data_IF_553654069623
#
_entry.id   IF_553654069623
#
_cell.length_a   1.000
_cell.length_b   1.000
_cell.length_c   1.000
_cell.angle_alpha   90.00
_cell.angle_beta   90.00
_cell.angle_gamma   90.00
#
_symmetry.space_group_name_H-M   'P 1'
#
loop_
_entity.id
_entity.type
_entity.pdbx_description
1 polymer ?
#
# COMPACT_ATOMS: atom_id res chain seq x y z
N UNK A 1 -2.41 -10.10 18.48
CA UNK A 1 -2.01 -11.01 19.16
C UNK A 1 -3.38 -12.42 18.61
N UNK A 2 -2.61 -13.41 18.88
CA UNK A 2 -3.11 -14.31 18.54
C UNK A 2 -3.82 -14.99 19.39
N UNK A 3 -5.17 -15.07 18.81
CA UNK A 3 -6.74 -15.57 19.58
C UNK A 3 -7.00 -16.75 18.80
N UNK A 4 -8.07 -17.77 20.18
CA UNK A 4 -9.27 -19.08 19.66
C UNK A 4 -10.32 -18.01 19.78
N UNK A 5 -10.75 -18.73 18.63
CA UNK A 5 -13.04 -18.29 18.61
C UNK A 5 -13.29 -19.11 19.66
N UNK A 6 -14.74 -19.64 20.00
CA UNK A 6 -15.18 -20.07 21.03
C UNK A 6 -15.42 -21.44 20.42
N UNK A 7 -15.15 -21.27 19.53
CA UNK A 7 -15.36 -22.86 18.46
C UNK A 7 -14.17 -23.13 18.19
N UNK A 8 -13.21 -22.87 18.78
CA UNK A 8 -11.73 -23.82 18.79
C UNK A 8 -10.62 -23.27 17.74
N UNK A 9 -11.65 -22.50 16.77
CA UNK A 9 -10.96 -21.81 15.51
C UNK A 9 -9.70 -20.19 15.85
N UNK A 10 -8.32 -20.54 14.99
CA UNK A 10 -7.25 -19.65 15.36
C UNK A 10 -7.86 -18.84 14.92
N UNK A 11 -7.14 -17.45 15.81
CA UNK A 11 -7.89 -15.81 15.09
C UNK A 11 -6.56 -14.91 15.68
N UNK A 12 -6.76 -13.27 15.15
CA UNK A 12 -5.79 -12.64 15.73
C UNK A 12 -6.78 -11.58 16.26
N UNK A 13 -6.60 -11.11 17.29
CA UNK A 13 -7.19 -10.19 18.16
C UNK A 13 -6.28 -9.37 17.73
N UNK A 14 -6.67 -7.85 17.08
CA UNK A 14 -5.73 -6.33 16.95
C UNK A 14 -6.82 -5.80 17.04
N UNK A 15 -5.90 -4.62 17.68
CA UNK A 15 -6.43 -3.27 18.47
C UNK A 15 -5.80 -2.10 17.80
N UNK A 16 -6.98 -1.35 16.93
CA UNK A 16 -6.15 -0.25 16.24
C UNK A 16 -5.62 1.13 17.02
N UNK A 17 -4.52 1.58 16.59
CA UNK A 17 -4.40 3.08 17.21
C UNK A 17 -5.23 4.10 16.49
N UNK A 18 -5.40 4.88 17.02
CA UNK A 18 -6.71 6.13 16.73
C UNK A 18 -5.91 7.15 15.37
N UNK A 19 -5.62 6.45 14.23
CA UNK A 19 -5.47 7.23 13.26
C UNK A 19 -6.28 7.13 11.99
N UNK A 20 -6.24 8.30 10.88
CA UNK A 20 -7.43 8.30 9.80
C UNK A 20 -7.42 7.03 9.10
N UNK A 21 -5.94 6.64 8.56
CA UNK A 21 -5.29 5.79 7.63
C UNK A 21 -6.50 4.37 8.19
N UNK A 22 -6.16 4.08 9.61
CA UNK A 22 -6.83 2.70 9.60
C UNK A 22 -8.44 2.54 10.10
N UNK A 23 -9.20 3.73 9.98
CA UNK A 23 -10.74 4.17 10.44
C UNK A 23 -11.57 3.27 9.92
N UNK A 24 -11.27 2.71 8.37
CA UNK A 24 -12.04 1.99 7.78
C UNK A 24 -11.37 0.47 7.50
N UNK A 25 -10.34 0.17 8.17
CA UNK A 25 -10.22 -1.46 8.38
C UNK A 25 -11.36 -2.09 8.43
N UNK A 26 -12.12 -2.35 9.30
CA UNK A 26 -13.67 -2.92 9.56
C UNK A 26 -13.84 -3.22 8.28
N UNK A 27 -14.59 -2.08 7.55
CA UNK A 27 -15.30 -2.20 6.94
C UNK A 27 -14.70 -2.58 5.38
N UNK A 28 -13.41 -2.12 4.77
CA UNK A 28 -12.84 -2.71 3.93
C UNK A 28 -12.59 -4.60 3.94
N UNK A 29 -12.14 -4.86 5.06
CA UNK A 29 -12.23 -6.68 5.03
C UNK A 29 -13.36 -7.25 5.57
N UNK A 30 -14.57 -6.60 5.84
CA UNK A 30 -16.46 -6.58 5.17
C UNK A 30 -16.50 -7.02 3.98
N UNK A 31 -15.46 -5.62 3.29
CA UNK A 31 -16.18 -5.83 1.76
C UNK A 31 -15.65 -6.89 1.09
N UNK A 32 -14.14 -7.29 0.95
CA UNK A 32 -13.53 -8.03 0.76
C UNK A 32 -13.70 -9.42 1.07
N UNK A 33 -14.63 -9.64 2.22
CA UNK A 33 -14.69 -11.15 2.81
C UNK A 33 -13.87 -12.28 2.69
N UNK A 34 -12.51 -11.63 2.66
CA UNK A 34 -11.80 -13.44 2.09
C UNK A 34 -11.28 -13.33 0.50
N UNK A 35 -11.75 -12.29 -0.32
CA UNK A 35 -11.30 -12.36 -1.63
C UNK A 35 -10.09 -11.66 -1.72
N UNK A 36 -8.64 -12.00 -1.91
CA UNK A 36 -7.41 -11.40 -1.60
C UNK A 36 -7.25 -11.18 -0.03
N UNK A 37 -8.06 -10.75 0.99
CA UNK A 37 -7.45 -10.33 2.13
C UNK A 37 -8.45 -11.33 3.26
N UNK A 38 -7.93 -11.38 4.83
CA UNK A 38 -7.94 -12.22 5.87
C UNK A 38 -9.67 -11.59 6.02
N UNK A 39 -10.54 -12.57 6.23
CA UNK A 39 -11.40 -12.47 6.82
C UNK A 39 -11.85 -11.54 8.34
N UNK A 40 -12.77 -10.32 8.44
CA UNK A 40 -12.92 -10.06 9.78
C UNK A 40 -13.86 -10.99 10.10
N UNK A 41 -14.18 -11.47 11.39
CA UNK A 41 -14.54 -12.19 12.24
C UNK A 41 -15.50 -11.61 13.10
N UNK A 42 -15.24 -10.80 13.83
CA UNK A 42 -15.78 -9.23 14.46
C UNK A 42 -14.82 -8.44 14.71
N UNK A 43 -15.64 -7.30 15.22
CA UNK A 43 -15.25 -5.65 15.88
C UNK A 43 -16.70 -5.66 16.76
N UNK A 44 -15.23 -4.43 17.65
CA UNK A 44 -15.73 -3.73 18.67
C UNK A 44 -15.22 -2.46 18.60
N UNK A 45 -16.27 -1.74 18.21
CA UNK A 45 -16.16 -0.51 17.89
C UNK A 45 -15.40 0.61 18.92
N UNK A 46 -15.92 0.68 20.12
CA UNK A 46 -15.71 1.13 21.48
C UNK A 46 -14.15 1.24 21.81
N UNK A 47 -13.93 -0.45 21.86
CA UNK A 47 -12.36 -0.82 21.83
C UNK A 47 -11.43 -0.70 20.45
N UNK A 48 -11.89 -0.13 19.73
CA UNK A 48 -11.29 -0.10 18.31
C UNK A 48 -10.43 -1.89 18.14
N UNK A 49 -11.33 -2.67 18.15
CA UNK A 49 -10.70 -4.30 18.31
C UNK A 49 -11.25 -4.87 17.30
N UNK A 50 -10.97 -5.72 16.33
CA UNK A 50 -10.92 -6.63 15.31
C UNK A 50 -10.48 -7.79 15.47
N UNK A 51 -11.61 -8.28 15.68
CA UNK A 51 -10.87 -10.07 14.99
C UNK A 51 -11.18 -10.66 13.94
N UNK A 52 -9.94 -10.92 13.40
CA UNK A 52 -9.84 -10.83 11.81
C UNK A 52 -8.89 -12.83 11.93
N UNK A 53 -9.49 -13.42 10.93
CA UNK A 53 -8.87 -14.96 10.65
C UNK A 53 -7.09 -14.80 10.64
N UNK A 54 -6.65 -15.81 11.34
CA UNK A 54 -5.15 -16.35 11.27
C UNK A 54 -4.91 -17.00 9.78
N UNK A 55 -3.68 -16.41 9.23
CA UNK A 55 -3.55 -16.95 8.67
C UNK A 55 -2.13 -18.21 9.28
N UNK A 56 -2.59 -19.38 8.57
CA UNK A 56 -1.84 -20.83 8.57
C UNK A 56 -1.56 -21.25 7.49
N UNK A 57 0.59 -21.57 7.41
CA UNK A 57 1.82 -20.88 8.38
C UNK A 57 1.68 -19.63 8.30
N UNK A 58 1.45 -18.87 7.53
CA UNK A 58 1.38 -17.36 8.34
C UNK A 58 2.98 -16.95 7.30
N UNK A 59 3.36 -17.49 6.87
CA UNK A 59 4.92 -16.54 6.19
C UNK A 59 4.68 -15.61 5.54
N UNK A 60 5.49 -14.58 6.08
CA UNK A 60 5.80 -13.49 4.89
C UNK A 60 5.37 -13.49 3.38
N UNK A 61 5.65 -12.98 2.41
CA UNK A 61 5.37 -12.87 1.07
C UNK A 61 6.88 -12.76 0.77
N UNK A 62 7.45 -11.86 1.86
CA UNK A 62 9.41 -11.04 2.08
C UNK A 62 9.97 -12.74 1.71
N UNK A 63 9.63 -13.52 2.74
CA UNK A 63 10.36 -15.03 2.56
C UNK A 63 10.62 -15.72 1.12
N UNK A 64 9.84 -15.28 0.32
CA UNK A 64 9.42 -15.99 -1.11
C UNK A 64 10.58 -15.06 -2.14
N UNK A 65 10.87 -15.86 -3.07
CA UNK A 65 11.84 -15.28 -4.34
C UNK A 65 11.19 -13.97 -5.27
N UNK A 66 11.75 -12.86 -5.27
CA UNK A 66 10.88 -11.91 -5.69
C UNK A 66 10.15 -12.02 -6.69
N UNK A 67 10.87 -12.68 -7.76
CA UNK A 67 10.23 -12.82 -9.47
C UNK A 67 8.35 -13.69 -8.84
N UNK A 68 8.57 -14.05 -8.09
CA UNK A 68 7.40 -15.12 -7.65
C UNK A 68 6.30 -14.23 -6.71
N UNK A 69 7.39 -13.54 -6.15
CA UNK A 69 6.37 -12.89 -4.95
C UNK A 69 5.86 -11.60 -5.48
N UNK A 70 6.26 -11.50 -6.86
CA UNK A 70 5.53 -10.19 -7.93
C UNK A 70 4.42 -11.01 -8.09
N UNK A 71 4.55 -11.99 -8.47
CA UNK A 71 3.53 -12.82 -8.97
C UNK A 71 2.31 -12.55 -8.56
N UNK A 72 2.62 -13.53 -6.83
CA UNK A 72 1.75 -13.66 -6.10
C UNK A 72 0.92 -11.97 -5.25
N UNK A 73 1.67 -11.24 -5.39
CA UNK A 73 1.09 -9.58 -5.36
C UNK A 73 0.36 -9.12 -6.39
N UNK A 74 0.77 -9.47 -7.07
CA UNK A 74 -0.45 -9.17 -8.63
C UNK A 74 -1.65 -9.68 -8.41
N UNK A 75 -1.51 -11.24 -8.12
CA UNK A 75 -2.55 -11.68 -7.78
C UNK A 75 -3.62 -11.84 -6.65
N UNK A 76 -3.31 -11.16 -5.66
CA UNK A 76 -4.04 -10.63 -4.58
C UNK A 76 -4.81 -9.28 -4.78
N UNK A 77 -3.41 -8.27 -5.51
CA UNK A 77 -3.93 -6.80 -5.88
C UNK A 77 -5.03 -6.96 -6.69
N UNK A 78 -5.42 -8.08 -7.75
CA UNK A 78 -6.66 -8.40 -9.07
C UNK A 78 -8.09 -8.99 -7.86
N UNK A 79 -7.58 -9.43 -6.95
CA UNK A 79 -8.66 -9.78 -5.75
C UNK A 79 -9.44 -8.56 -5.32
N UNK A 80 -8.61 -7.45 -4.72
CA UNK A 80 -8.76 -6.78 -3.95
C UNK A 80 -9.59 -5.53 -4.34
N UNK A 81 -9.44 -5.52 -6.16
CA UNK A 81 -9.52 -4.40 -6.50
C UNK A 81 -11.25 -4.23 -6.99
N UNK A 82 -12.09 -4.25 -6.23
CA UNK A 82 -13.75 -4.40 -6.15
C UNK A 82 -14.16 -2.79 -5.93
N UNK A 83 -15.15 -2.73 -6.20
CA UNK A 83 -15.81 -1.51 -6.19
C UNK A 83 -16.48 -1.12 -5.20
N UNK A 84 -15.93 0.07 -4.77
CA UNK A 84 -16.59 0.81 -3.12
C UNK A 84 -17.74 1.33 -2.98
N UNK A 85 -18.44 1.32 -1.65
CA UNK A 85 -19.64 1.59 -1.42
C UNK A 85 -19.22 3.53 -1.88
N UNK A 86 -19.77 4.41 -2.44
CA UNK A 86 -19.64 5.73 -2.09
C UNK A 86 -19.91 6.52 -0.39
N UNK A 87 -19.17 7.08 -0.30
CA UNK A 87 -18.71 8.29 1.38
C UNK A 87 -18.45 7.08 2.19
N UNK A 88 -18.27 6.20 2.50
CA UNK A 88 -17.16 5.12 3.31
C UNK A 88 -15.99 5.45 3.67
N UNK A 89 -15.26 5.27 2.39
CA UNK A 89 -13.69 5.45 2.37
C UNK A 89 -13.73 6.97 2.01
N UNK A 90 -11.69 7.04 2.75
CA UNK A 90 -11.43 8.37 2.05
C UNK A 90 -11.16 7.98 0.87
N UNK A 91 -10.86 9.58 0.15
CA UNK A 91 -10.90 9.11 -1.26
C UNK A 91 -9.12 9.56 -2.26
N UNK A 92 -8.86 8.85 -2.92
CA UNK A 92 -7.54 8.97 -3.36
C UNK A 92 -7.52 10.57 -3.74
N UNK A 93 -8.06 10.86 -4.24
CA UNK A 93 -8.46 12.56 -4.74
C UNK A 93 -8.24 13.53 -3.65
N UNK A 94 -8.36 12.95 -2.18
CA UNK A 94 -8.87 14.06 -0.85
C UNK A 94 -7.38 13.86 -0.34
N UNK A 95 -6.70 12.72 -0.59
CA UNK A 95 -4.98 12.16 -0.20
C UNK A 95 -4.15 12.84 -1.04
N UNK A 96 -3.88 12.31 -2.30
CA UNK A 96 -3.46 13.77 -3.51
C UNK A 96 -2.89 14.86 -3.04
N UNK A 97 -4.47 15.70 -2.59
CA UNK A 97 -4.49 17.14 -2.48
C UNK A 97 -3.82 17.46 -1.21
N UNK A 98 -4.30 16.52 0.13
CA UNK A 98 -2.88 16.74 1.13
C UNK A 98 -1.85 16.52 1.11
N UNK A 99 -1.67 15.72 0.23
CA UNK A 99 0.28 15.30 0.13
C UNK A 99 0.51 16.64 -0.59
N UNK A 100 -0.07 16.50 -1.98
CA UNK A 100 0.41 18.32 -2.60
C UNK A 100 0.64 19.44 -1.67
N UNK A 101 -0.03 20.05 -0.57
CA UNK A 101 -0.06 20.58 0.07
C UNK A 101 1.44 20.59 1.50
N UNK A 102 1.18 19.37 1.92
CA UNK A 102 2.32 18.89 3.26
C UNK A 102 3.40 18.64 2.80
N UNK A 103 3.61 18.14 1.21
CA UNK A 103 5.06 17.86 1.10
C UNK A 103 6.28 18.57 0.86
N UNK A 104 5.69 20.27 0.26
CA UNK A 104 7.01 21.05 0.30
C UNK A 104 6.90 21.84 1.53
N UNK A 105 6.26 21.65 2.67
CA UNK A 105 6.23 21.80 4.20
C UNK A 105 7.29 20.97 4.82
N UNK A 106 6.92 19.46 4.99
CA UNK A 106 7.99 18.89 5.25
C UNK A 106 9.17 18.36 4.78
N UNK A 107 9.18 19.35 3.39
CA UNK A 107 10.38 18.70 2.85
C UNK A 107 11.65 20.16 3.34
N UNK A 108 10.85 21.03 2.77
CA UNK A 108 11.39 22.29 3.53
C UNK A 108 12.32 22.51 5.24
N UNK A 109 11.37 21.72 6.42
CA UNK A 109 11.38 21.97 7.43
C UNK A 109 12.05 20.23 7.92
N UNK A 110 12.74 19.78 6.73
CA UNK A 110 13.61 18.58 6.93
C UNK A 110 15.30 19.07 6.46
N UNK A 111 15.36 20.17 5.99
CA UNK A 111 16.72 20.92 5.79
C UNK A 111 16.37 20.40 3.86
N UNK A 112 15.22 20.39 2.79
CA UNK A 112 15.35 19.98 1.86
C UNK A 112 16.24 18.71 1.07
N UNK A 113 16.03 17.85 1.46
CA UNK A 113 16.72 16.40 1.41
C UNK A 113 17.07 15.95 0.22
N UNK A 114 16.35 16.51 -0.85
CA UNK A 114 16.56 15.93 -2.04
C UNK A 114 16.65 16.73 -3.13
N UNK A 115 16.25 16.60 -4.35
CA UNK A 115 16.56 18.08 -5.28
C UNK A 115 14.98 18.57 -5.84
N UNK A 116 14.98 19.66 -5.46
CA UNK A 116 13.31 20.76 -6.07
C UNK A 116 12.88 20.26 -6.77
N UNK A 117 13.38 19.85 -7.95
CA UNK A 117 12.62 19.04 -9.30
C UNK A 117 12.17 18.03 -9.38
N UNK A 118 12.79 16.71 -7.82
CA UNK A 118 12.14 16.01 -7.88
C UNK A 118 10.28 16.07 -7.03
N UNK A 119 10.71 17.03 -6.03
CA UNK A 119 9.70 17.61 -5.22
C UNK A 119 8.58 18.15 -6.16
N UNK A 120 8.70 19.20 -6.83
CA UNK A 120 8.39 19.80 -8.36
C UNK A 120 7.54 18.92 -9.24
N UNK A 121 7.94 17.70 -9.41
CA UNK A 121 7.37 16.94 -10.28
C UNK A 121 6.27 15.80 -9.63
N UNK A 122 6.58 15.50 -8.44
CA UNK A 122 5.58 15.16 -7.48
C UNK A 122 4.37 15.73 -7.53
N UNK A 123 4.56 17.16 -6.55
CA UNK A 123 3.34 17.54 -6.46
C UNK A 123 2.51 18.32 -7.91
N UNK A 124 2.96 18.47 -8.92
CA UNK A 124 2.53 18.59 -10.33
C UNK A 124 1.87 17.35 -10.33
N UNK A 125 2.13 16.39 -10.56
CA UNK A 125 1.38 14.83 -10.44
C UNK A 125 0.10 14.87 -10.00
N UNK A 126 0.03 14.66 -8.41
CA UNK A 126 -0.26 15.21 -7.58
C UNK A 126 -1.56 16.52 -7.89
N UNK A 127 -1.36 17.07 -8.09
CA UNK A 127 -2.70 18.55 -8.56
C UNK A 127 -3.45 17.87 -10.08
N UNK A 128 -2.34 17.64 -10.29
CA UNK A 128 -2.85 17.43 -12.21
C UNK A 128 -3.40 15.72 -12.64
N UNK A 129 -3.23 15.16 -12.06
CA UNK A 129 -3.53 13.68 -11.89
C UNK A 129 -4.83 13.31 -11.45
N UNK A 130 -5.73 13.51 -11.46
CA UNK A 130 -6.75 13.36 -10.51
C UNK A 130 -7.35 11.94 -11.16
N UNK A 131 -7.82 11.18 -9.62
CA UNK A 131 -8.05 9.69 -10.27
C UNK A 131 -9.13 9.58 -11.47
N UNK A 132 -9.17 8.45 -11.97
CA UNK A 132 -10.32 8.84 -13.24
C UNK A 132 -11.53 8.10 -12.66
N UNK A 133 -12.62 8.28 -12.40
CA UNK A 133 -14.20 7.88 -11.45
C UNK A 133 -13.96 6.51 -12.25
N UNK A 134 -14.20 6.28 -13.68
CA UNK A 134 -14.37 5.29 -14.43
C UNK A 134 -13.55 3.66 -13.72
N UNK A 135 -12.06 3.87 -13.09
CA UNK A 135 -11.24 3.00 -11.95
C UNK A 135 -11.31 2.99 -10.78
N UNK A 136 -12.28 3.70 -9.99
CA UNK A 136 -11.92 3.45 -9.03
C UNK A 136 -12.22 2.19 -7.77
N UNK A 137 -11.36 1.78 -7.41
CA UNK A 137 -11.93 0.70 -6.82
C UNK A 137 -10.94 0.68 -5.37
N UNK A 138 -11.74 -0.28 -4.45
CA UNK A 138 -11.57 -0.03 -2.90
C UNK A 138 -9.45 -0.61 -2.95
N UNK A 139 -8.92 0.11 -2.60
CA UNK A 139 -7.54 -0.24 -2.32
C UNK A 139 -7.14 0.03 -0.88
N UNK A 140 -5.85 -0.84 -0.80
CA UNK A 140 -5.40 -1.55 0.21
C UNK A 140 -4.61 -0.41 1.14
N UNK A 141 -3.77 0.43 -0.09
CA UNK A 141 -2.50 1.45 0.15
C UNK A 141 -1.11 1.15 0.52
N UNK A 142 -1.27 0.44 1.79
CA UNK A 142 0.13 0.17 2.37
C UNK A 142 0.31 -1.30 2.08
N UNK A 143 0.07 -2.01 0.38
CA UNK A 143 0.31 -3.27 -0.09
C UNK A 143 1.90 -3.65 -0.08
N UNK A 144 2.45 -4.32 1.13
CA UNK A 144 3.97 -4.77 0.91
C UNK A 144 4.26 -6.32 1.31
N UNK A 145 4.97 -7.05 0.54
CA UNK A 145 5.04 -7.97 1.08
C UNK A 145 4.92 -8.96 2.72
N UNK A 146 5.42 -7.83 3.80
CA UNK A 146 5.14 -7.92 5.33
C UNK A 146 3.67 -8.15 5.00
N UNK A 147 3.02 -7.16 4.59
CA UNK A 147 1.16 -7.59 4.67
C UNK A 147 0.72 -8.41 3.65
N UNK A 148 1.44 -9.27 3.29
CA UNK A 148 0.62 -10.55 2.46
C UNK A 148 1.34 -11.54 3.02
N UNK A 149 0.29 -12.51 3.28
CA UNK A 149 0.56 -13.90 4.09
C UNK A 149 0.19 -15.05 3.64
N UNK A 150 0.97 -15.91 3.71
CA UNK A 150 0.52 -17.44 3.37
C UNK A 150 -0.62 -18.10 4.20
N UNK A 151 -1.85 -18.67 3.84
CA UNK A 151 -2.72 -19.44 4.65
C UNK A 151 -2.97 -20.39 3.42
N UNK A 152 -4.12 -21.75 4.20
CA UNK A 152 -4.78 -22.52 3.12
C UNK A 152 -5.49 -22.15 2.50
N UNK A 153 -5.99 -20.84 1.93
CA UNK A 153 -6.81 -20.42 1.10
C UNK A 153 -5.78 -19.41 0.15
N UNK A 154 -4.85 -19.63 0.30
CA UNK A 154 -3.36 -18.83 -0.66
C UNK A 154 -2.92 -17.62 0.22
N UNK A 155 -2.44 -16.85 -0.57
CA UNK A 155 -2.13 -14.94 -0.16
C UNK A 155 -3.09 -14.22 0.34
N UNK A 156 -2.73 -14.07 1.64
CA UNK A 156 -4.13 -13.01 1.78
C UNK A 156 -3.17 -11.94 2.45
N UNK A 157 -3.75 -10.54 1.69
CA UNK A 157 -3.69 -9.24 2.33
C UNK A 157 -4.14 -9.03 3.81
N UNK A 158 -3.05 -8.47 5.04
CA UNK A 158 -3.49 -8.08 6.22
C UNK A 158 -3.41 -6.38 6.49
N UNK A 159 -3.69 -5.60 7.08
CA UNK A 159 -3.59 -4.28 8.04
C UNK A 159 -3.43 -3.38 6.67
N UNK A 160 -5.18 -3.14 6.28
CA UNK A 160 -4.74 -2.66 5.38
C UNK A 160 -5.33 -1.36 5.42
N UNK A 161 -4.92 0.09 5.03
CA UNK A 161 -5.29 1.45 5.26
C UNK A 161 -6.26 2.05 3.91
N UNK A 162 -7.95 1.65 4.37
CA UNK A 162 -8.26 1.63 2.64
C UNK A 162 -9.07 3.18 1.77
N UNK A 163 -8.71 2.58 0.72
CA UNK A 163 -9.07 4.39 0.20
C UNK A 163 -9.65 3.39 -0.91
N UNK A 164 -10.30 4.94 -1.57
CA UNK A 164 -10.85 4.62 -2.87
C UNK A 164 -10.14 5.76 -3.95
N UNK A 165 -9.70 4.87 -5.03
CA UNK A 165 -9.11 5.35 -6.43
C UNK A 165 -8.68 4.79 -6.85
N UNK A 166 -7.68 4.72 -8.03
CA UNK A 166 -7.24 4.48 -9.38
C UNK A 166 -6.10 3.33 -8.72
N UNK A 167 -6.23 1.76 -9.23
CA UNK A 167 -5.79 0.82 -9.45
C UNK A 167 -4.30 1.09 -9.22
N UNK A 168 -3.72 2.18 -10.34
CA UNK A 168 -2.17 1.99 -10.47
C UNK A 168 -1.92 2.53 -9.03
N UNK A 169 -2.52 3.85 -7.81
CA UNK A 169 -1.67 3.80 -6.48
C UNK A 169 -1.47 2.65 -5.69
N UNK A 170 -2.36 1.86 -5.81
CA UNK A 170 -1.75 0.25 -4.92
C UNK A 170 -0.39 -0.39 -5.72
N UNK A 171 -0.11 0.01 -5.93
CA UNK A 171 1.33 -0.75 -6.76
C UNK A 171 2.19 -0.02 -5.83
N UNK A 172 2.12 1.17 -6.07
CA UNK A 172 3.49 2.22 -5.31
C UNK A 172 4.51 1.90 -4.76
N UNK A 173 3.22 0.83 -3.03
CA UNK A 173 4.08 0.46 -1.89
C UNK A 173 5.17 -1.15 -2.36
N UNK A 174 4.51 -1.93 -3.59
CA UNK A 174 5.52 -3.01 -4.22
C UNK A 174 6.33 -2.31 -4.58
N UNK A 175 6.61 -1.09 -5.52
CA UNK A 175 8.24 -0.42 -6.26
C UNK A 175 8.97 -0.63 -5.50
N UNK A 176 8.99 0.20 -3.97
CA UNK A 176 9.75 0.14 -3.07
C UNK A 176 10.06 -1.32 -1.68
N UNK A 177 9.00 -2.11 -2.13
CA UNK A 177 9.32 -3.28 -1.30
C UNK A 177 10.49 -3.44 -0.93
N UNK A 178 11.02 -4.66 0.00
CA UNK A 178 12.34 -5.19 0.12
C UNK A 178 12.95 -4.06 0.55
N UNK A 179 13.00 -3.35 1.35
CA UNK A 179 13.79 -1.96 1.35
C UNK A 179 15.38 -2.74 1.78
N UNK A 180 15.46 -3.69 2.47
CA UNK A 180 17.29 -3.98 2.97
C UNK A 180 17.86 -5.05 1.45
N UNK A 181 17.05 -5.41 0.79
CA UNK A 181 17.47 -6.38 -0.22
C UNK A 181 17.84 -5.28 -1.22
N UNK A 182 17.22 -4.37 -1.46
CA UNK A 182 17.39 -2.84 -2.49
C UNK A 182 18.39 -2.53 -2.46
N UNK A 183 18.73 -1.98 -1.05
CA UNK A 183 19.60 -0.91 -0.55
C UNK A 183 20.99 -1.76 -0.73
N UNK A 184 21.46 -2.80 -0.82
CA UNK A 184 22.45 -3.90 -1.37
C UNK A 184 22.52 -3.93 -2.75
N UNK A 185 21.74 -3.89 -3.43
CA UNK A 185 21.48 -4.08 -4.83
C UNK A 185 21.87 -3.03 -5.79
N UNK A 186 23.51 -3.62 -6.43
CA UNK A 186 24.05 -2.60 -6.61
C UNK A 186 23.76 -2.11 -8.18
N UNK A 187 22.47 -2.60 -9.08
CA UNK A 187 21.41 -2.25 -9.74
C UNK A 187 19.99 -1.80 -9.44
N UNK A 188 20.14 -1.19 -7.77
CA UNK A 188 18.51 -0.63 -7.46
C UNK A 188 18.13 0.11 -8.00
N UNK A 189 17.99 0.93 -9.23
CA UNK A 189 17.35 1.97 -10.07
C UNK A 189 16.84 1.04 -11.05
N UNK A 190 17.97 -0.37 -12.24
CA UNK A 190 17.36 -1.46 -12.56
C UNK A 190 15.96 -2.03 -12.03
N UNK A 191 16.55 -2.24 -10.88
CA UNK A 191 15.24 -3.49 -10.20
C UNK A 191 13.90 -2.36 -9.71
N UNK A 192 13.52 -1.73 -9.60
CA UNK A 192 12.71 -0.47 -9.58
C UNK A 192 11.79 -0.25 -10.84
N UNK A 193 13.12 -0.50 -11.68
CA UNK A 193 12.22 0.32 -13.16
C UNK A 193 11.70 -1.61 -13.37
N UNK A 194 12.12 -2.22 -13.57
CA UNK A 194 11.72 -3.96 -13.99
C UNK A 194 10.42 -4.17 -12.84
N UNK A 195 10.23 -3.91 -11.90
CA UNK A 195 8.96 -4.01 -10.84
C UNK A 195 8.07 -3.43 -11.60
N UNK A 196 8.70 -1.85 -11.72
CA UNK A 196 7.68 -1.04 -12.27
C UNK A 196 7.10 -1.79 -13.52
N UNK A 197 8.19 -2.02 -14.75
CA UNK A 197 7.80 -3.01 -16.01
C UNK A 197 6.62 -4.05 -15.81
N UNK A 198 7.16 -5.09 -14.80
CA UNK A 198 6.06 -6.01 -14.21
C UNK A 198 4.82 -6.39 -14.08
N UNK A 199 4.75 -4.96 -13.18
CA UNK A 199 3.69 -4.53 -12.70
C UNK A 199 2.21 -3.65 -13.39
N UNK A 200 2.98 -3.04 -14.39
CA UNK A 200 1.82 -2.64 -15.43
C UNK A 200 1.79 -3.85 -16.65
N UNK A 201 2.64 -4.47 -16.87
CA UNK A 201 2.44 -5.33 -17.74
C UNK A 201 1.57 -6.72 -17.58
N UNK A 202 1.88 -7.07 -16.44
CA UNK A 202 0.67 -7.92 -15.48
C UNK A 202 -0.64 -7.63 -15.21
N UNK A 203 -0.73 -6.47 -14.45
CA UNK A 203 -2.00 -5.97 -14.35
C UNK A 203 -3.28 -4.87 -15.12
N UNK A 204 -1.96 -4.82 -16.53
CA UNK A 204 -2.76 -4.07 -17.48
C UNK A 204 -2.90 -2.83 -17.04
N UNK A 205 -2.07 -2.07 -16.37
CA UNK A 205 -1.71 -0.73 -15.91
C UNK A 205 -1.11 0.57 -16.54
N UNK A 206 -1.84 1.74 -16.75
CA UNK A 206 -1.14 2.62 -17.18
C UNK A 206 0.21 3.06 -16.59
N UNK A 207 1.86 2.54 -17.42
CA UNK A 207 2.77 3.07 -16.55
C UNK A 207 3.32 4.48 -15.99
N UNK A 208 2.77 5.44 -17.19
CA UNK A 208 3.08 6.70 -16.13
C UNK A 208 1.88 7.04 -15.12
N UNK A 209 1.01 6.29 -15.09
CA UNK A 209 0.27 6.37 -13.84
C UNK A 209 0.78 5.88 -12.48
N UNK A 210 1.56 4.61 -13.10
CA UNK A 210 1.98 3.96 -11.67
C UNK A 210 3.27 4.37 -11.50
N UNK A 211 3.97 5.40 -12.28
CA UNK A 211 4.98 5.84 -11.99
C UNK A 211 4.97 6.82 -11.12
N UNK A 212 4.01 7.95 -11.69
CA UNK A 212 3.88 9.05 -10.71
C UNK A 212 2.98 8.55 -9.64
N UNK A 213 2.24 7.54 -9.50
CA UNK A 213 2.25 7.21 -8.03
C UNK A 213 3.12 6.57 -6.90
N UNK A 214 4.14 6.05 -7.63
CA UNK A 214 5.44 5.58 -7.55
C UNK A 214 6.37 6.56 -6.60
N UNK A 215 6.62 7.89 -7.32
CA UNK A 215 6.99 8.92 -6.65
C UNK A 215 6.31 9.60 -5.84
N UNK A 216 5.10 9.77 -5.80
CA UNK A 216 4.52 10.88 -5.19
C UNK A 216 4.48 9.98 -3.54
N UNK A 217 3.87 8.61 -4.15
CA UNK A 217 3.43 8.10 -2.44
C UNK A 217 5.36 7.76 -1.91
N UNK A 218 5.88 7.33 -2.88
CA UNK A 218 7.66 7.49 -1.82
C UNK A 218 7.66 8.77 -1.53
N UNK A 219 7.73 10.03 -1.76
CA UNK A 219 8.20 11.23 -0.97
C UNK A 219 6.94 11.51 0.15
N UNK A 220 6.20 11.31 0.33
CA UNK A 220 4.85 11.56 0.85
C UNK A 220 4.89 10.98 2.31
N UNK A 221 5.58 9.33 2.21
CA UNK A 221 5.99 8.22 2.95
C UNK A 221 7.30 8.47 3.25
N UNK A 222 8.16 9.53 2.82
CA UNK A 222 9.60 9.40 2.79
C UNK A 222 10.12 10.22 4.17
N UNK A 223 9.60 10.41 4.89
CA UNK A 223 9.55 10.92 6.16
C UNK A 223 9.37 10.11 7.79
N UNK A 224 10.46 10.24 8.47
CA UNK A 224 9.61 9.45 9.79
C UNK A 224 10.28 10.15 11.13
N UNK A 225 9.10 10.76 11.93
CA UNK A 225 9.47 11.96 12.59
C UNK A 225 10.50 13.04 12.26
N UNK A 226 10.12 13.46 10.69
CA UNK A 226 10.39 14.69 10.50
C UNK A 226 12.04 14.48 9.75
N UNK A 227 12.24 13.11 9.73
CA UNK A 227 13.76 12.95 9.06
C UNK A 227 13.16 12.31 8.14
N UNK A 228 14.06 12.30 6.73
CA UNK A 228 14.17 12.00 5.53
C UNK A 228 14.55 10.04 5.83
N UNK A 229 13.57 9.29 4.90
CA UNK A 229 14.33 7.99 4.76
C UNK A 229 14.88 7.78 3.37
N UNK A 230 16.05 7.62 3.48
CA UNK A 230 16.91 7.50 1.81
C UNK A 230 16.41 6.60 1.11
N UNK A 231 15.74 5.39 1.17
CA UNK A 231 16.02 3.97 0.15
C UNK A 231 14.44 4.57 -0.28
N UNK A 232 13.38 5.57 0.50
CA UNK A 232 12.43 6.09 0.07
C UNK A 232 12.68 7.55 -1.04
N UNK A 233 13.51 8.07 -1.29
CA UNK A 233 14.05 8.94 -1.92
C UNK A 233 14.71 8.39 -3.13
N UNK A 234 15.44 7.49 -3.10
CA UNK A 234 16.23 6.99 -4.18
C UNK A 234 15.21 5.86 -4.99
N UNK A 235 14.05 5.55 -3.88
CA UNK A 235 13.05 4.82 -4.70
C UNK A 235 12.58 5.78 -5.64
N UNK A 236 11.93 7.53 -5.57
CA UNK A 236 11.31 8.06 -6.16
C UNK A 236 12.41 8.96 -7.27
N UNK A 237 13.99 8.65 -6.95
CA UNK A 237 14.77 8.95 -7.99
C UNK A 237 14.91 7.88 -9.34
N UNK A 238 15.09 6.69 -9.10
CA UNK A 238 14.60 5.59 -9.99
C UNK A 238 13.38 5.64 -10.50
N UNK A 239 12.42 5.83 -10.34
CA UNK A 239 11.51 6.18 -11.26
C UNK A 239 11.01 7.77 -11.90
N UNK A 240 11.91 8.24 -11.96
CA UNK A 240 12.02 9.54 -12.64
C UNK A 240 13.35 9.36 -14.14
#
# INVERSE_FOLDING_TARGET
MPARRVDGLPAVLKVNFPEPESEHEAEALARWNGAGAVRRLARDDERRALLVERCLPGTQLWEVEESRANEMAADVLSQLWQAAPAGVFRSLTGEAARWAAELPVTWAAAGRPFEQALLDEAVEFLATAPPTVEDDALLHQDLHGGNILSSERGWLAIDPKPLVGERAFDVASLLRDRRDDLAQDPDFAGRIRHRLDFFCDRLELDRERVRGWGIAHALAWGFEGGRPLADHIECARALR
#
